data_IF_879251626755
#
_entry.id   IF_879251626755
#
_cell.length_a   1.000
_cell.length_b   1.000
_cell.length_c   1.000
_cell.angle_alpha   90.00
_cell.angle_beta   90.00
_cell.angle_gamma   90.00
#
_symmetry.space_group_name_H-M   'P 1'
#
loop_
_entity.id
_entity.type
_entity.pdbx_description
1 polymer ?
#
# COMPACT_ATOMS: atom_id res chain seq x y z
N UNK A 1 8.05 6.97 33.41
CA UNK A 1 8.26 5.68 32.13
C UNK A 1 7.45 6.07 31.17
N UNK A 2 7.66 6.93 30.68
CA UNK A 2 7.13 7.53 29.47
C UNK A 2 7.47 6.60 27.97
N UNK A 3 6.06 6.23 27.48
CA UNK A 3 6.27 5.12 26.45
C UNK A 3 6.02 6.14 25.15
N UNK A 4 7.19 6.73 24.69
CA UNK A 4 6.98 6.95 23.36
C UNK A 4 6.73 5.90 22.33
N UNK A 5 5.26 5.85 22.19
CA UNK A 5 5.04 5.47 21.15
C UNK A 5 5.22 5.84 19.93
N UNK A 6 6.45 6.39 19.59
CA UNK A 6 6.46 6.80 18.21
C UNK A 6 6.05 6.06 17.07
N UNK A 7 4.94 6.84 16.16
CA UNK A 7 4.52 6.13 14.75
C UNK A 7 5.54 6.56 13.93
N UNK A 8 6.27 5.67 13.55
CA UNK A 8 7.06 5.36 12.27
C UNK A 8 6.45 5.78 11.44
N UNK A 9 6.97 6.74 9.99
CA UNK A 9 6.13 6.80 9.13
C UNK A 9 7.44 5.95 8.40
N UNK A 10 7.42 4.40 7.83
CA UNK A 10 7.94 3.93 6.96
C UNK A 10 7.42 4.46 5.68
N UNK A 11 8.42 5.51 5.05
CA UNK A 11 8.16 5.96 3.84
C UNK A 11 9.10 5.37 2.97
N UNK A 12 7.75 4.18 2.04
CA UNK A 12 8.16 3.44 1.08
C UNK A 12 9.06 3.99 -0.15
N UNK A 13 10.87 3.79 -0.23
CA UNK A 13 11.21 4.26 -1.29
C UNK A 13 11.16 3.75 -2.32
N UNK A 14 10.26 3.74 -3.06
CA UNK A 14 10.11 3.71 -4.54
C UNK A 14 11.31 4.26 -5.60
N UNK A 15 11.95 3.89 -6.01
CA UNK A 15 12.85 4.12 -7.05
C UNK A 15 11.67 4.72 -7.96
N UNK A 16 12.19 5.96 -8.90
CA UNK A 16 11.26 6.64 -9.22
C UNK A 16 10.96 6.29 -10.63
N UNK A 17 9.45 5.06 -10.55
CA UNK A 17 8.55 4.61 -11.07
C UNK A 17 7.38 5.09 -10.32
N UNK A 18 6.47 6.43 -10.53
CA UNK A 18 5.20 6.57 -10.43
C UNK A 18 3.75 5.85 -10.50
N UNK A 19 4.26 4.37 -11.14
CA UNK A 19 2.69 3.89 -11.56
C UNK A 19 2.22 3.14 -10.41
N UNK A 20 0.99 3.06 -9.75
CA UNK A 20 0.73 2.70 -9.04
C UNK A 20 0.34 0.87 -10.00
N UNK A 21 1.08 -0.11 -10.35
CA UNK A 21 0.71 -0.99 -11.37
C UNK A 21 -0.56 -2.22 -10.99
N UNK A 22 -0.60 -2.90 -11.49
CA UNK A 22 -1.95 -4.05 -10.65
C UNK A 22 -0.89 -4.30 -9.53
N UNK A 23 0.51 -4.27 -9.86
CA UNK A 23 1.43 -4.82 -8.57
C UNK A 23 1.44 -4.36 -7.70
N UNK A 24 1.56 -3.36 -7.71
CA UNK A 24 1.52 -2.21 -6.43
C UNK A 24 0.30 -2.46 -5.61
N UNK A 25 -0.83 -2.58 -6.48
CA UNK A 25 -1.95 -2.85 -5.67
C UNK A 25 -2.58 -3.76 -4.86
N UNK A 26 -1.81 -5.11 -5.71
CA UNK A 26 -1.40 -6.56 -5.01
C UNK A 26 -0.96 -6.81 -3.65
N UNK A 27 0.52 -5.93 -3.80
CA UNK A 27 1.29 -5.94 -2.71
C UNK A 27 0.60 -5.29 -2.08
N UNK A 28 -0.07 -3.82 -1.42
CA UNK A 28 -0.91 -2.94 -0.71
C UNK A 28 -2.19 -3.90 -0.24
N UNK A 29 -2.73 -4.82 -1.05
CA UNK A 29 -3.63 -5.98 -0.62
C UNK A 29 -3.09 -7.03 0.16
N UNK A 30 -2.08 -7.40 -0.34
CA UNK A 30 -1.50 -8.48 0.46
C UNK A 30 -0.80 -8.41 1.98
N UNK A 31 -0.09 -7.21 2.12
CA UNK A 31 0.34 -6.13 2.98
C UNK A 31 -0.96 -5.75 4.31
N UNK A 32 -2.18 -5.25 3.44
CA UNK A 32 -3.62 -5.99 4.64
C UNK A 32 -3.92 -6.63 4.93
N UNK A 33 -3.64 -7.88 3.90
CA UNK A 33 -3.87 -9.08 4.62
C UNK A 33 -3.43 -10.05 5.66
N UNK A 34 -2.25 -9.22 5.71
CA UNK A 34 -0.88 -9.42 6.82
C UNK A 34 -1.24 -8.81 7.89
N UNK A 35 -2.36 -7.62 8.27
CA UNK A 35 -2.41 -7.36 9.15
C UNK A 35 -1.99 -5.51 9.59
N UNK A 36 -1.33 -5.40 8.37
CA UNK A 36 -0.98 -3.71 8.35
C UNK A 36 -1.74 -2.60 8.01
N UNK A 37 -1.25 -1.52 8.63
CA UNK A 37 -2.76 -0.36 7.69
C UNK A 37 -2.41 0.46 6.58
N UNK A 38 -3.07 0.24 5.86
CA UNK A 38 -2.39 0.70 4.39
C UNK A 38 -3.17 2.60 4.26
N UNK A 39 -2.50 3.26 4.64
CA UNK A 39 -3.12 5.00 4.52
C UNK A 39 -2.87 5.31 3.01
N UNK A 40 -3.75 6.04 2.04
CA UNK A 40 -4.05 6.15 1.17
C UNK A 40 -3.79 7.41 0.92
N UNK A 41 -3.21 7.80 -0.33
CA UNK A 41 -3.10 9.30 0.03
C UNK A 41 -2.75 9.97 -2.46
N UNK A 42 -2.68 11.41 -2.22
CA UNK A 42 -2.74 11.42 -3.59
C UNK A 42 -1.58 12.45 -4.06
N UNK A 43 -0.34 11.05 -5.00
CA UNK A 43 0.69 11.69 -5.41
C UNK A 43 0.63 12.81 -6.39
N UNK A 44 1.24 13.89 -5.83
CA UNK A 44 1.12 15.14 -6.42
C UNK A 44 2.45 15.36 -7.71
N UNK A 45 3.13 14.18 -7.76
CA UNK A 45 3.92 14.17 -8.75
C UNK A 45 4.25 14.40 -10.02
N UNK A 46 2.55 14.21 -10.83
CA UNK A 46 2.12 14.56 -11.84
C UNK A 46 0.70 15.32 -11.57
N UNK A 47 0.68 16.77 -12.25
CA UNK A 47 -0.55 17.41 -11.81
C UNK A 47 -1.91 17.08 -12.74
N UNK A 48 -1.66 16.69 -13.64
CA UNK A 48 -2.67 16.18 -14.56
C UNK A 48 -2.99 14.73 -14.59
N UNK A 49 -1.80 14.12 -14.18
CA UNK A 49 -2.66 12.45 -13.76
C UNK A 49 -2.65 12.39 -11.80
N UNK A 50 -3.11 12.81 -11.20
CA UNK A 50 -3.09 13.02 -10.02
C UNK A 50 -3.21 11.07 -9.25
N UNK A 51 -1.99 10.50 -8.98
CA UNK A 51 -2.03 8.64 -8.76
C UNK A 51 -2.31 8.57 -7.11
N UNK A 52 -2.80 7.46 -7.11
CA UNK A 52 -3.23 7.31 -5.55
C UNK A 52 -2.05 6.13 -5.32
N UNK A 53 -1.23 6.44 -4.43
CA UNK A 53 -0.66 6.11 -3.23
C UNK A 53 -0.69 5.84 -1.82
N UNK A 54 -0.31 4.19 -1.16
CA UNK A 54 -0.30 3.99 -0.10
C UNK A 54 0.84 4.18 0.94
N UNK A 55 0.78 4.60 2.00
CA UNK A 55 1.71 4.76 3.06
C UNK A 55 1.35 3.40 4.06
N UNK A 56 1.95 2.43 4.37
CA UNK A 56 2.19 1.36 5.46
C UNK A 56 2.65 1.71 6.44
N UNK A 57 1.28 1.27 7.49
CA UNK A 57 2.20 1.54 9.33
C UNK A 57 2.07 0.22 9.58
N UNK A 58 3.33 0.11 10.19
CA UNK A 58 3.98 -0.91 11.39
C UNK A 58 5.18 -0.88 11.70
N UNK A 59 5.67 -1.79 11.63
CA UNK A 59 7.31 -1.85 11.87
C UNK A 59 8.25 -2.40 10.48
N UNK A 60 9.15 -1.68 10.47
CA UNK A 60 9.74 -1.45 9.29
C UNK A 60 10.23 -2.48 8.92
N UNK A 61 10.85 -3.42 9.87
CA UNK A 61 12.02 -4.14 9.39
C UNK A 61 11.04 -5.91 8.75
N UNK A 62 10.00 -5.76 9.17
CA UNK A 62 9.06 -6.58 8.99
C UNK A 62 8.10 -6.17 8.07
N UNK A 63 7.89 -5.29 7.93
CA UNK A 63 6.84 -4.78 6.28
C UNK A 63 8.14 -5.14 5.23
N UNK A 64 9.65 -4.78 5.61
CA UNK A 64 10.30 -4.89 4.07
C UNK A 64 10.57 -6.70 4.16
N UNK A 65 10.37 -7.94 5.03
CA UNK A 65 10.54 -8.47 5.14
C UNK A 65 9.49 -9.41 3.96
N UNK A 66 8.30 -8.84 5.00
CA UNK A 66 6.74 -9.19 3.75
C UNK A 66 6.66 -8.94 2.24
N UNK A 67 7.33 -7.93 2.16
CA UNK A 67 7.27 -7.19 0.56
C UNK A 67 7.99 -7.96 -0.12
N UNK A 68 9.42 -8.73 0.56
CA UNK A 68 10.26 -9.46 0.00
C UNK A 68 9.82 -11.10 0.24
N UNK A 69 9.04 -11.60 1.03
CA UNK A 69 7.97 -12.51 0.95
C UNK A 69 6.90 -12.49 -0.53
N UNK A 70 6.49 -11.47 -0.49
CA UNK A 70 5.60 -11.20 -1.35
C UNK A 70 5.90 -11.43 -3.16
N UNK A 71 7.63 -11.10 -3.60
CA UNK A 71 8.27 -11.12 -4.34
C UNK A 71 9.09 -12.29 -4.82
N UNK A 72 9.25 -13.10 -3.91
CA UNK A 72 9.80 -14.15 -3.61
C UNK A 72 9.27 -15.67 -4.15
N UNK A 73 7.57 -15.90 -3.97
CA UNK A 73 6.36 -16.60 -4.03
C UNK A 73 6.88 -17.76 -3.46
N UNK A 74 7.39 -16.88 -2.01
CA UNK A 74 7.41 -17.69 -0.74
C UNK A 74 6.29 -18.16 0.22
N UNK A 75 5.06 -17.12 0.01
CA UNK A 75 3.79 -17.35 1.15
C UNK A 75 3.00 -17.30 0.04
N UNK A 76 2.14 -18.15 0.30
CA UNK A 76 1.01 -18.88 0.01
C UNK A 76 -0.31 -18.15 0.12
N UNK A 77 -0.93 -17.21 -0.31
CA UNK A 77 -1.88 -16.80 0.08
C UNK A 77 -3.31 -17.09 -0.62
N UNK A 78 -4.31 -17.38 0.40
CA UNK A 78 -5.88 -17.58 -0.71
C UNK A 78 -6.21 -16.94 -1.40
N UNK A 79 -6.26 -17.35 -2.62
CA UNK A 79 -6.72 -16.65 -3.91
C UNK A 79 -7.95 -15.80 -3.75
N UNK A 80 -8.94 -16.54 -2.93
CA UNK A 80 -9.99 -15.73 -2.10
C UNK A 80 -9.75 -14.39 -1.25
N UNK A 81 -9.05 -14.51 -0.26
CA UNK A 81 -9.25 -13.34 0.65
C UNK A 81 -8.01 -12.33 -0.55
N UNK A 82 -7.37 -12.58 -1.46
CA UNK A 82 -6.64 -11.54 -2.14
C UNK A 82 -7.04 -10.82 -2.78
N UNK A 83 -8.39 -11.75 -3.49
CA UNK A 83 -8.98 -11.40 -4.87
C UNK A 83 -10.03 -9.89 -4.08
N UNK A 84 -10.54 -10.25 -2.52
CA UNK A 84 -11.32 -9.38 -1.88
C UNK A 84 -10.57 -8.26 -1.53
N UNK A 85 -9.50 -8.33 -0.72
CA UNK A 85 -8.30 -7.38 -0.15
C UNK A 85 -8.11 -6.39 -1.44
N UNK A 86 -7.88 -7.00 -2.67
CA UNK A 86 -7.88 -6.14 -3.87
C UNK A 86 -8.37 -5.33 -4.20
N UNK A 87 -9.85 -5.77 -3.94
CA UNK A 87 -10.97 -4.88 -4.47
C UNK A 87 -11.14 -4.12 -3.81
N UNK A 88 -11.29 -4.02 -2.61
CA UNK A 88 -11.18 -3.69 -1.57
C UNK A 88 -10.39 -1.41 -1.46
N UNK A 89 -8.51 -2.46 -2.20
CA UNK A 89 -7.73 -1.62 -2.51
C UNK A 89 -7.91 -0.55 -3.79
N UNK A 90 -8.84 -1.06 -5.09
CA UNK A 90 -8.98 -0.41 -5.95
C UNK A 90 -10.52 0.61 -5.53
N UNK A 91 -11.39 -0.14 -4.79
CA UNK A 91 -12.68 0.79 -4.12
C UNK A 91 -11.53 2.67 -4.37
N UNK A 92 -11.08 1.96 -3.08
CA UNK A 92 -10.25 2.85 -2.47
C UNK A 92 -9.85 4.34 -3.39
N UNK A 93 -8.54 3.39 -4.66
CA UNK A 93 -8.16 4.28 -5.13
C UNK A 93 -9.22 5.17 -6.26
N UNK A 94 -10.34 4.39 -6.35
CA UNK A 94 -11.23 4.92 -8.04
C UNK A 94 -12.39 6.25 -6.81
N UNK A 95 -12.31 5.93 -5.50
CA UNK A 95 -13.00 6.87 -4.74
C UNK A 95 -12.48 8.07 -4.48
N UNK A 96 -10.65 8.03 -4.41
CA UNK A 96 -10.60 9.27 -4.00
C UNK A 96 -10.07 10.05 -5.55
N UNK A 97 -9.67 9.45 -6.33
CA UNK A 97 -9.51 10.11 -7.61
C UNK A 97 -11.04 10.62 -8.01
N UNK A 98 -12.33 10.53 -8.26
CA UNK A 98 -13.39 11.14 -7.68
C UNK A 98 -13.74 12.28 -7.11
N UNK A 99 -12.75 12.41 -5.53
CA UNK A 99 -12.48 13.93 -5.35
C UNK A 99 -11.76 15.22 -5.70
N UNK A 100 -11.32 14.85 -6.29
CA UNK A 100 -10.42 15.58 -7.02
C UNK A 100 -10.65 16.21 -8.33
N UNK A 101 -11.75 16.12 -8.62
CA UNK A 101 -12.59 17.05 -9.79
C UNK A 101 -13.22 17.62 -9.55
N UNK A 102 -13.11 18.54 -8.80
CA UNK A 102 -13.90 19.70 -8.46
C UNK A 102 -12.90 21.37 -9.40
#
# INVERSE_FOLDING_TARGET
MDNQNESFKATIFTSHKPITTLEDAMLVAYLKLKGYIAIPWISRDDPLDPRVSFDIEGDKAQIEADIQAFYSEAEQVGIQALSRAYKEVKSVMYSMKRIGKK
#
